data_IF_189430674232
#
_entry.id   IF_189430674232
#
_cell.length_a   1.000
_cell.length_b   1.000
_cell.length_c   1.000
_cell.angle_alpha   90.00
_cell.angle_beta   90.00
_cell.angle_gamma   90.00
#
_symmetry.space_group_name_H-M   'P 1'
#
loop_
_entity.id
_entity.type
_entity.pdbx_description
1 polymer ?
#
# COMPACT_ATOMS: atom_id res chain seq x y z
N UNK A 1 -10.05 -62.21 -15.75
CA UNK A 1 -9.27 -60.84 -16.07
C UNK A 1 -10.15 -59.72 -14.80
N UNK A 2 -9.56 -59.86 -13.75
CA UNK A 2 -8.58 -58.42 -13.73
C UNK A 2 -8.88 -57.19 -14.06
N UNK A 3 -9.77 -56.12 -13.77
CA UNK A 3 -9.33 -55.42 -12.53
C UNK A 3 -10.56 -54.40 -12.27
N UNK A 4 -10.66 -54.17 -10.93
CA UNK A 4 -11.68 -52.57 -10.76
C UNK A 4 -10.85 -51.21 -11.31
N UNK A 5 -11.66 -50.55 -11.26
CA UNK A 5 -11.29 -48.89 -11.25
C UNK A 5 -11.52 -48.52 -10.13
N UNK A 6 -10.26 -48.20 -9.49
CA UNK A 6 -10.36 -46.91 -8.56
C UNK A 6 -9.31 -45.85 -8.84
N UNK A 7 -10.44 -44.88 -8.74
CA UNK A 7 -9.71 -43.31 -8.97
C UNK A 7 -10.06 -42.50 -7.79
N UNK A 8 -9.26 -42.84 -6.96
CA UNK A 8 -9.17 -41.69 -5.80
C UNK A 8 -8.71 -40.18 -6.33
N UNK A 9 -9.20 -39.18 -5.64
CA UNK A 9 -8.57 -38.29 -5.55
C UNK A 9 -9.32 -37.36 -4.65
N UNK A 10 -9.36 -37.73 -3.60
CA UNK A 10 -9.37 -36.53 -2.59
C UNK A 10 -7.99 -35.76 -2.59
N UNK A 11 -8.31 -34.50 -3.06
CA UNK A 11 -7.56 -33.11 -2.72
C UNK A 11 -7.93 -32.56 -1.78
N UNK A 12 -7.01 -33.18 -0.79
CA UNK A 12 -7.07 -33.39 0.53
C UNK A 12 -5.33 -32.07 0.48
N UNK A 13 -5.32 -31.07 0.75
CA UNK A 13 -4.59 -30.10 0.46
C UNK A 13 -3.98 -30.27 2.07
N UNK A 14 -3.13 -30.70 2.74
CA UNK A 14 -2.66 -31.23 3.51
C UNK A 14 -1.77 -30.73 3.92
N UNK A 15 -1.72 -28.97 4.60
CA UNK A 15 -0.55 -27.76 4.74
C UNK A 15 -0.18 -28.48 5.99
N UNK A 16 1.15 -28.74 6.15
CA UNK A 16 1.84 -29.56 7.40
C UNK A 16 1.46 -28.21 8.76
N UNK A 17 1.24 -28.56 9.89
CA UNK A 17 1.02 -27.43 11.00
C UNK A 17 1.57 -26.42 11.06
N UNK A 18 2.83 -26.83 10.84
CA UNK A 18 4.04 -25.30 11.04
C UNK A 18 4.01 -24.43 10.00
N UNK A 19 3.52 -25.09 8.51
CA UNK A 19 3.38 -24.19 7.55
C UNK A 19 1.95 -23.01 7.43
N UNK A 20 1.01 -24.11 8.25
CA UNK A 20 -0.28 -22.98 8.60
C UNK A 20 0.01 -22.10 9.67
N UNK A 21 0.80 -22.31 10.61
CA UNK A 21 1.33 -20.85 11.70
C UNK A 21 1.93 -19.91 11.26
N UNK A 22 3.11 -20.02 9.97
CA UNK A 22 3.85 -19.59 9.65
C UNK A 22 2.88 -18.27 8.86
N UNK A 23 2.03 -19.28 8.36
CA UNK A 23 0.98 -18.66 6.62
C UNK A 23 0.04 -17.46 7.76
N UNK A 24 -0.28 -17.96 8.91
CA UNK A 24 -1.31 -17.17 9.69
C UNK A 24 -0.16 -16.07 10.90
N UNK A 25 0.73 -16.31 11.13
CA UNK A 25 1.74 -15.49 11.66
C UNK A 25 2.37 -14.18 10.68
N UNK A 26 2.01 -14.08 9.49
CA UNK A 26 2.69 -13.41 8.15
C UNK A 26 1.34 -12.48 7.95
N UNK A 27 0.17 -13.75 7.84
CA UNK A 27 -1.26 -12.87 7.88
C UNK A 27 -1.90 -11.73 8.95
N UNK A 28 -1.48 -12.27 10.17
CA UNK A 28 -1.64 -10.99 11.02
C UNK A 28 -0.97 -10.37 11.43
N UNK A 29 0.76 -10.30 11.20
CA UNK A 29 1.42 -9.11 11.18
C UNK A 29 1.03 -8.01 9.54
N UNK A 30 0.45 -8.71 8.83
CA UNK A 30 0.25 -7.70 7.54
C UNK A 30 -1.13 -7.20 7.87
N UNK A 31 -1.96 -7.91 8.57
CA UNK A 31 -3.46 -7.47 8.88
C UNK A 31 -2.67 -5.96 10.29
N UNK A 32 -2.26 -6.26 10.86
CA UNK A 32 -1.59 -5.21 12.08
C UNK A 32 -1.02 -4.07 11.19
N UNK A 33 0.02 -4.28 10.17
CA UNK A 33 0.37 -3.29 9.68
C UNK A 33 -1.30 -2.38 8.87
N UNK A 34 -2.23 -3.12 8.29
CA UNK A 34 -2.92 -2.75 7.41
C UNK A 34 -3.27 -1.36 8.46
N UNK A 35 -4.22 -2.55 9.44
CA UNK A 35 -5.12 -1.54 10.83
C UNK A 35 -4.20 -0.33 11.12
N UNK A 36 -2.59 -0.14 11.30
CA UNK A 36 -1.84 0.74 11.41
C UNK A 36 -2.01 2.00 10.42
N UNK A 37 -1.96 1.63 9.30
CA UNK A 37 -1.62 2.28 8.05
C UNK A 37 -3.54 3.20 7.90
N UNK A 38 -4.36 2.47 8.36
CA UNK A 38 -5.93 2.67 8.35
C UNK A 38 -5.95 4.41 9.23
N UNK A 39 -5.73 3.70 10.37
CA UNK A 39 -5.78 4.58 11.61
C UNK A 39 -4.80 5.50 11.29
N UNK A 40 -3.56 5.54 10.88
CA UNK A 40 -2.51 6.65 10.68
C UNK A 40 -3.53 7.96 9.14
N UNK A 41 -4.35 7.26 8.87
CA UNK A 41 -5.09 8.15 7.47
C UNK A 41 -6.73 8.60 8.12
N UNK A 42 -6.26 8.20 9.60
CA UNK A 42 -7.76 8.91 10.73
C UNK A 42 -9.53 8.12 10.24
N UNK A 43 -8.74 7.23 10.12
CA UNK A 43 -10.22 6.13 9.61
C UNK A 43 -10.21 5.76 11.17
N UNK A 44 -11.60 5.53 11.56
CA UNK A 44 -11.93 5.22 12.76
C UNK A 44 -12.32 3.63 12.78
N UNK A 45 -12.62 2.86 14.01
CA UNK A 45 -12.55 1.62 14.08
C UNK A 45 -13.67 0.92 13.42
N UNK A 46 -14.82 1.36 13.45
CA UNK A 46 -15.71 1.02 12.37
C UNK A 46 -15.45 0.69 11.06
N UNK A 47 -15.41 2.24 10.44
CA UNK A 47 -15.05 2.06 9.38
C UNK A 47 -13.76 1.62 8.74
N UNK A 48 -12.27 1.28 9.27
CA UNK A 48 -11.55 0.40 9.42
C UNK A 48 -12.30 -1.55 9.15
N UNK A 49 -13.10 -1.62 10.18
CA UNK A 49 -13.80 -3.10 10.29
C UNK A 49 -14.38 -3.48 9.08
N UNK A 50 -15.59 -2.50 8.72
CA UNK A 50 -16.07 -2.71 7.13
C UNK A 50 -15.02 -2.85 6.08
N UNK A 51 -14.10 -2.28 5.68
CA UNK A 51 -13.06 -1.62 4.83
C UNK A 51 -12.30 -3.36 4.61
N UNK A 52 -11.94 -3.88 5.97
CA UNK A 52 -10.95 -5.24 6.33
C UNK A 52 -12.15 -6.40 5.99
N UNK A 53 -13.28 -6.61 5.95
CA UNK A 53 -14.24 -7.11 6.16
C UNK A 53 -13.77 -7.86 7.56
N UNK A 54 -13.64 -7.84 8.80
CA UNK A 54 -13.29 -8.01 9.88
C UNK A 54 -14.05 -7.26 11.29
N UNK A 55 -14.41 -7.98 12.31
CA UNK A 55 -14.67 -7.16 13.32
C UNK A 55 -14.00 -6.04 14.07
N UNK A 56 -14.70 -5.31 14.53
CA UNK A 56 -14.26 -3.86 15.31
C UNK A 56 -13.88 -4.34 16.59
N UNK A 57 -13.41 -5.40 17.48
CA UNK A 57 -12.61 -5.60 18.29
C UNK A 57 -11.63 -6.14 17.51
N UNK A 58 -11.52 -6.95 16.81
CA UNK A 58 -10.12 -7.02 15.89
C UNK A 58 -9.45 -6.30 15.92
N UNK A 59 -9.64 -5.22 15.06
CA UNK A 59 -9.18 -3.92 14.64
C UNK A 59 -8.61 -3.18 16.09
N UNK A 60 -9.52 -3.14 17.26
CA UNK A 60 -8.74 -2.82 18.91
C UNK A 60 -7.66 -3.42 18.95
N UNK A 61 -7.76 -5.08 18.54
CA UNK A 61 -6.49 -5.55 18.68
C UNK A 61 -5.28 -5.33 18.52
N UNK A 62 -5.15 -5.10 16.82
CA UNK A 62 -4.64 -4.99 16.00
C UNK A 62 -4.15 -3.55 15.78
N UNK A 63 -4.63 -2.46 16.22
CA UNK A 63 -4.39 -1.04 16.48
C UNK A 63 -2.56 -1.03 17.56
N UNK A 64 -1.64 -0.30 16.89
CA UNK A 64 -0.51 0.12 17.55
C UNK A 64 -0.96 0.67 18.76
N UNK A 65 -0.38 0.26 19.62
CA UNK A 65 -0.24 0.82 21.13
C UNK A 65 0.40 2.05 20.48
N UNK A 66 0.03 2.82 20.49
CA UNK A 66 1.05 4.72 20.20
C UNK A 66 2.49 4.31 20.48
N UNK A 67 3.60 4.25 20.02
CA UNK A 67 4.74 4.02 20.19
C UNK A 67 5.30 5.57 19.59
N UNK A 68 5.84 6.17 20.69
CA UNK A 68 6.42 7.46 20.12
C UNK A 68 7.15 7.53 19.45
N UNK A 69 6.39 8.69 18.04
CA UNK A 69 7.04 9.42 17.63
C UNK A 69 8.17 8.90 16.45
N UNK A 70 8.19 8.39 15.27
CA UNK A 70 9.27 8.57 14.23
C UNK A 70 8.81 9.20 13.29
N UNK A 71 8.00 10.78 13.35
CA UNK A 71 7.57 11.67 12.81
C UNK A 71 8.22 12.17 11.07
N UNK A 72 9.45 11.24 11.12
CA UNK A 72 9.85 11.45 9.75
C UNK A 72 9.96 9.91 8.68
N UNK A 73 9.32 8.77 9.40
CA UNK A 73 8.81 7.77 8.72
C UNK A 73 7.43 8.48 7.99
N UNK A 74 6.74 8.66 8.20
CA UNK A 74 5.12 8.80 7.95
C UNK A 74 5.09 9.83 7.33
N UNK A 75 4.64 9.85 6.09
CA UNK A 75 3.85 10.70 5.00
C UNK A 75 2.69 11.76 5.40
N UNK A 76 2.87 12.92 5.52
CA UNK A 76 1.51 13.50 5.75
C UNK A 76 0.03 13.07 5.28
N UNK A 77 -0.89 12.78 6.11
CA UNK A 77 -2.04 12.24 5.75
C UNK A 77 -2.68 12.58 4.11
N UNK A 78 -2.53 14.07 3.78
CA UNK A 78 -3.08 14.77 2.85
C UNK A 78 -2.11 13.99 1.75
N UNK A 79 -0.66 14.08 1.24
CA UNK A 79 -0.19 13.59 1.04
C UNK A 79 -0.42 11.82 0.75
N UNK A 80 -0.56 11.42 1.39
CA UNK A 80 -1.16 9.47 1.24
C UNK A 80 -2.46 9.93 0.65
N UNK A 81 -3.42 10.71 1.51
CA UNK A 81 -4.48 10.32 0.43
C UNK A 81 -4.91 10.85 -1.13
N UNK A 82 -3.79 12.02 -1.55
CA UNK A 82 -3.62 12.50 -2.60
C UNK A 82 -2.79 11.14 -3.71
N UNK A 83 -1.41 10.26 -2.96
CA UNK A 83 -0.98 9.10 -3.49
C UNK A 83 -2.30 8.07 -3.67
N UNK A 84 -3.23 7.96 -2.89
CA UNK A 84 -4.08 6.53 -2.77
C UNK A 84 -5.52 6.91 -3.44
N UNK A 85 -5.52 8.25 -4.21
CA UNK A 85 -6.40 8.51 -4.78
C UNK A 85 -6.54 9.37 -6.43
N UNK A 86 -5.61 9.70 -6.22
CA UNK A 86 -4.68 10.48 -7.43
C UNK A 86 -4.16 9.41 -8.47
N UNK A 87 -4.23 9.58 -9.73
CA UNK A 87 -4.36 9.09 -11.04
C UNK A 87 -3.57 8.02 -11.09
N UNK A 88 -2.04 7.97 -10.39
CA UNK A 88 -1.49 6.65 -10.21
C UNK A 88 -2.14 6.01 -9.46
N UNK A 89 -2.62 5.73 -8.93
CA UNK A 89 -3.12 4.85 -7.30
C UNK A 89 -3.40 3.64 -7.53
N UNK A 90 -3.74 3.22 -9.15
CA UNK A 90 -4.05 2.29 -9.47
C UNK A 90 -2.66 0.99 -9.58
N UNK A 91 -1.79 2.09 -9.58
CA UNK A 91 -0.34 1.05 -9.77
C UNK A 91 -0.22 0.18 -8.51
N UNK A 92 -0.52 0.97 -7.92
CA UNK A 92 -0.15 0.08 -6.14
C UNK A 92 -1.51 -0.73 -6.02
N UNK A 93 -2.52 -1.38 -6.65
CA UNK A 93 -3.58 -2.41 -6.95
C UNK A 93 -5.04 -1.47 -6.74
N UNK A 94 -5.76 -2.30 -6.76
CA UNK A 94 -7.29 -2.18 -6.80
C UNK A 94 -8.08 -2.03 -5.27
N UNK A 95 -7.37 -2.69 -4.39
CA UNK A 95 -7.97 -1.70 -2.65
C UNK A 95 -7.01 -0.90 -2.13
N UNK A 96 -7.65 0.59 -1.57
CA UNK A 96 -6.96 1.10 -1.25
C UNK A 96 -5.83 0.19 0.06
N UNK A 97 -6.37 -0.92 0.64
CA UNK A 97 -4.98 -1.64 0.96
C UNK A 97 -3.78 -1.72 0.49
N UNK A 98 -3.95 -2.38 -0.89
CA UNK A 98 -3.03 -2.77 -1.45
C UNK A 98 -2.34 -1.02 -2.20
N UNK A 99 -3.06 -0.56 -2.37
CA UNK A 99 -2.32 0.47 -2.63
C UNK A 99 -1.47 1.76 -1.59
N UNK A 100 -2.06 1.31 -0.48
CA UNK A 100 -1.02 1.97 1.11
C UNK A 100 0.46 1.14 1.36
N UNK A 101 0.82 -0.16 0.66
CA UNK A 101 1.83 -0.91 0.87
C UNK A 101 2.60 -0.32 -0.70
N UNK A 102 2.00 -0.24 -1.55
CA UNK A 102 2.64 0.03 -2.70
C UNK A 102 2.82 1.50 -3.37
N UNK A 103 2.79 2.66 -1.88
CA UNK A 103 2.86 4.46 -1.70
C UNK A 103 3.92 4.93 -2.48
N UNK A 104 4.80 3.58 -2.16
CA UNK A 104 6.41 4.30 -2.94
C UNK A 104 6.67 4.19 -4.38
N UNK A 105 5.87 2.93 -4.95
CA UNK A 105 6.08 2.88 -6.05
C UNK A 105 5.09 3.88 -7.01
N UNK A 106 3.52 3.92 -6.37
CA UNK A 106 3.15 4.99 -6.60
C UNK A 106 3.59 6.19 -6.69
N UNK A 107 4.13 6.95 -5.92
CA UNK A 107 4.60 8.01 -5.13
C UNK A 107 5.72 8.16 -6.75
N UNK A 108 6.45 7.33 -7.12
CA UNK A 108 7.81 7.16 -7.91
C UNK A 108 7.27 7.38 -9.68
N UNK A 109 5.66 6.84 -9.37
CA UNK A 109 5.14 6.71 -11.22
C UNK A 109 4.82 8.67 -11.61
N UNK A 110 4.99 9.70 -10.40
CA UNK A 110 4.30 10.51 -10.43
C UNK A 110 5.47 11.34 -11.22
N UNK A 111 5.10 12.73 -11.70
CA UNK A 111 6.46 13.53 -12.43
C UNK A 111 6.25 14.83 -11.16
N UNK A 112 6.88 15.99 -10.99
CA UNK A 112 6.62 17.20 -10.14
C UNK A 112 5.19 17.70 -10.66
N UNK A 113 5.03 18.23 -11.89
CA UNK A 113 3.59 18.60 -12.62
C UNK A 113 2.60 18.30 -12.14
N UNK A 114 2.53 16.60 -12.21
CA UNK A 114 1.48 15.83 -12.26
C UNK A 114 1.17 15.61 -10.53
N UNK A 115 2.05 15.46 -9.64
CA UNK A 115 2.09 15.63 -8.72
C UNK A 115 1.06 17.32 -8.24
N UNK A 116 1.78 18.61 -8.17
CA UNK A 116 1.37 19.88 -8.65
C UNK A 116 -0.13 19.65 -8.94
N UNK A 117 -0.40 19.41 -9.83
CA UNK A 117 -1.57 18.60 -10.46
C UNK A 117 -3.08 18.06 -9.55
N UNK A 118 -2.23 17.17 -9.04
CA UNK A 118 -3.25 16.42 -8.03
C UNK A 118 -4.38 17.44 -7.17
N UNK A 119 -5.44 17.01 -6.62
CA UNK A 119 -6.13 18.24 -5.89
C UNK A 119 -5.74 17.57 -4.22
N UNK A 120 -5.70 18.80 -4.00
CA UNK A 120 -5.29 18.85 -2.48
C UNK A 120 -3.60 19.03 -2.74
N UNK A 121 -2.58 18.66 -3.60
CA UNK A 121 -1.43 19.03 -3.46
C UNK A 121 -0.50 20.22 -3.96
N UNK A 122 0.00 21.07 -2.71
CA UNK A 122 0.27 21.93 -2.99
C UNK A 122 2.23 21.53 -2.93
N UNK A 123 3.04 22.75 -3.60
CA UNK A 123 4.01 22.92 -3.41
C UNK A 123 4.72 22.13 -2.48
N UNK A 124 4.14 22.22 -0.82
CA UNK A 124 4.75 22.15 0.53
C UNK A 124 4.77 20.33 0.23
N UNK A 125 3.60 19.75 -0.63
CA UNK A 125 2.42 18.83 -0.11
C UNK A 125 3.49 17.97 -1.34
N UNK A 126 3.94 18.17 -2.77
CA UNK A 126 4.95 17.68 -3.33
C UNK A 126 6.30 17.34 -2.80
N UNK A 127 6.97 18.36 -2.57
CA UNK A 127 7.71 18.06 -1.39
C UNK A 127 8.00 17.48 -0.57
N UNK A 128 7.22 17.22 0.12
CA UNK A 128 7.07 16.16 1.24
C UNK A 128 6.98 14.99 0.66
N UNK A 129 6.31 14.46 -0.60
CA UNK A 129 6.54 13.04 -1.10
C UNK A 129 7.75 12.60 -2.06
N UNK A 130 8.32 14.22 -2.39
CA UNK A 130 9.98 13.53 -2.86
C UNK A 130 10.71 13.52 -1.92
N UNK A 131 10.76 14.12 -0.79
CA UNK A 131 11.36 13.68 0.30
C UNK A 131 11.30 12.63 0.72
N UNK A 132 10.25 12.41 1.04
CA UNK A 132 9.94 10.83 1.78
C UNK A 132 10.28 9.65 0.60
N UNK A 133 10.28 9.76 -0.73
CA UNK A 133 10.60 8.98 -1.61
C UNK A 133 11.72 8.92 -1.58
N UNK A 134 12.46 9.98 -1.65
CA UNK A 134 14.32 10.16 -1.68
C UNK A 134 14.96 9.43 -0.56
N UNK A 135 14.07 9.42 0.67
CA UNK A 135 14.42 8.76 1.79
C UNK A 135 14.78 7.35 1.57
N UNK A 136 14.11 7.01 0.80
CA UNK A 136 13.53 5.50 0.67
C UNK A 136 14.54 4.78 -0.58
N UNK A 137 15.49 5.53 -1.25
CA UNK A 137 16.30 5.36 -2.25
C UNK A 137 15.25 5.56 -3.76
N UNK A 138 13.71 6.29 -3.80
CA UNK A 138 13.36 6.67 -4.78
C UNK A 138 13.17 7.64 -5.17
N UNK A 139 12.96 7.94 -6.47
CA UNK A 139 12.56 9.53 -6.44
C UNK A 139 11.74 9.39 -8.23
N UNK A 140 11.15 10.60 -7.80
CA UNK A 140 10.07 11.07 -8.79
C UNK A 140 10.33 10.41 -10.16
N UNK A 141 9.30 10.67 -11.60
CA UNK A 141 9.50 10.49 -12.56
C UNK A 141 9.99 11.53 -13.46
N UNK A 142 11.40 11.43 -14.07
CA UNK A 142 11.61 12.95 -15.04
C UNK A 142 10.49 13.12 -15.86
N UNK A 143 9.73 14.41 -15.87
CA UNK A 143 8.96 15.11 -16.79
C UNK A 143 9.94 14.89 -18.05
N UNK A 144 8.72 14.50 -19.25
CA UNK A 144 9.30 14.53 -20.33
C UNK A 144 9.10 15.79 -21.11
N UNK A 145 10.36 16.82 -20.28
CA UNK A 145 10.71 18.01 -21.62
C UNK A 145 11.97 17.35 -21.77
N UNK A 146 11.90 17.06 -22.85
CA UNK A 146 13.23 16.54 -23.77
C UNK A 146 13.57 17.73 -24.24
N UNK A 147 15.05 18.14 -24.56
CA UNK A 147 15.28 19.77 -24.45
C UNK A 147 15.40 19.31 -26.55
N UNK A 148 14.96 20.84 -26.75
CA UNK A 148 14.97 21.18 -28.01
C UNK A 148 16.05 20.39 -29.42
N UNK A 149 15.39 19.27 -29.67
CA UNK A 149 15.44 19.06 -30.96
C UNK A 149 15.54 20.26 -32.01
N UNK A 150 16.09 21.26 -31.64
CA UNK A 150 16.19 22.96 -33.30
C UNK A 150 17.05 22.53 -32.83
N UNK A 151 17.98 22.63 -34.68
CA UNK A 151 18.59 22.72 -35.40
C UNK A 151 19.27 22.00 -36.05
N UNK A 152 19.32 21.48 -37.02
CA UNK A 152 20.06 21.57 -38.51
C UNK A 152 19.15 22.58 -39.57
N UNK A 153 20.17 22.64 -40.41
CA UNK A 153 20.50 23.74 -40.98
C UNK A 153 20.19 25.19 -41.02
#
# INVERSE_FOLDING_TARGET
>A
MLTPVKDDLSVQQDSSPRQRDYNRRRFLALLRDEVAILRTLGMDHRRIAVQLDIEEHDVRAFCPKPREKDPRRNLPRRAVEALLHGRHASIGGRTVAKRSRHLAVIAAAYTWDELLSEPGVGSVTANQIRLWLEERGGMLRYGTADPQSNNTD
#
